data_IF_157924024197
#
_entry.id   IF_157924024197
#
_cell.length_a   1.000
_cell.length_b   1.000
_cell.length_c   1.000
_cell.angle_alpha   90.00
_cell.angle_beta   90.00
_cell.angle_gamma   90.00
#
_symmetry.space_group_name_H-M   'P 1'
#
loop_
_entity.id
_entity.type
_entity.pdbx_description
1 polymer ?
#
# COMPACT_ATOMS: atom_id res chain seq x y z
N UNK A 1 44.42 42.94 14.50
CA UNK A 1 42.98 43.14 14.44
C UNK A 1 42.57 41.42 13.76
N UNK A 2 42.05 40.38 14.87
CA UNK A 2 42.04 39.31 14.86
C UNK A 2 40.39 38.87 14.84
N UNK A 3 40.14 39.09 13.83
CA UNK A 3 39.03 39.18 13.28
C UNK A 3 38.28 37.43 13.06
N UNK A 4 37.53 36.22 13.75
CA UNK A 4 37.55 35.43 14.08
C UNK A 4 36.52 34.30 13.06
N UNK A 5 37.48 33.11 13.08
CA UNK A 5 37.37 32.03 11.91
C UNK A 5 36.16 31.40 13.03
N UNK A 6 35.96 31.67 13.91
CA UNK A 6 34.60 31.02 14.31
C UNK A 6 32.99 31.53 13.93
N UNK A 7 33.47 32.62 13.36
CA UNK A 7 32.15 33.05 13.05
C UNK A 7 31.18 32.63 11.06
N UNK A 8 32.76 32.02 10.86
CA UNK A 8 32.25 31.81 9.59
C UNK A 8 31.67 30.29 9.81
N UNK A 9 32.54 29.60 10.37
CA UNK A 9 31.99 27.67 10.42
C UNK A 9 30.73 27.73 10.72
N UNK A 10 29.93 28.31 11.79
CA UNK A 10 28.76 29.06 12.53
C UNK A 10 28.11 29.09 11.53
N UNK A 11 28.20 30.46 10.39
CA UNK A 11 27.43 30.29 9.42
C UNK A 11 27.09 29.60 8.12
N UNK A 12 28.24 28.44 8.36
CA UNK A 12 27.93 27.61 7.27
C UNK A 12 27.25 26.25 7.85
N UNK A 13 27.30 26.00 9.01
CA UNK A 13 26.55 25.28 9.52
C UNK A 13 25.17 25.69 9.77
N UNK A 14 24.88 26.32 9.63
CA UNK A 14 23.60 27.27 9.19
C UNK A 14 22.99 26.85 8.28
N UNK A 15 23.59 27.20 7.12
CA UNK A 15 23.26 26.92 6.00
C UNK A 15 22.94 26.05 5.34
N UNK A 16 24.07 24.35 6.12
CA UNK A 16 23.55 23.03 5.82
C UNK A 16 22.71 22.24 6.47
N UNK A 17 22.08 23.03 7.56
CA UNK A 17 20.69 22.66 8.54
C UNK A 17 19.55 22.93 7.92
N UNK A 18 19.61 24.41 7.08
CA UNK A 18 18.55 24.51 6.09
C UNK A 18 18.14 24.14 5.13
N UNK A 19 19.30 23.12 4.47
CA UNK A 19 19.13 22.65 3.26
C UNK A 19 18.78 21.06 3.32
N UNK A 20 18.60 20.52 4.64
CA UNK A 20 18.71 19.11 4.37
C UNK A 20 17.04 19.02 5.31
N UNK A 21 16.08 20.00 5.64
CA UNK A 21 15.11 20.28 5.94
C UNK A 21 13.90 20.48 4.89
N UNK A 22 14.81 21.18 4.19
CA UNK A 22 13.28 21.36 3.12
C UNK A 22 13.55 20.25 2.12
N UNK A 23 14.34 19.22 2.03
CA UNK A 23 14.10 17.93 1.33
C UNK A 23 13.13 16.58 2.01
N UNK A 24 13.27 17.37 3.01
CA UNK A 24 11.93 16.04 3.95
C UNK A 24 10.48 16.86 3.49
N UNK A 25 10.64 18.10 3.76
CA UNK A 25 9.33 18.24 3.45
C UNK A 25 8.69 18.48 2.28
N UNK A 26 9.36 18.52 1.51
CA UNK A 26 8.66 17.85 -0.01
C UNK A 26 8.26 16.69 -0.30
N UNK A 27 9.15 15.46 -0.09
CA UNK A 27 9.02 14.11 -0.11
C UNK A 27 7.90 13.66 0.98
N UNK A 28 8.10 14.16 2.34
CA UNK A 28 6.76 14.16 2.90
C UNK A 28 5.20 14.48 2.38
N UNK A 29 5.17 15.44 1.73
CA UNK A 29 3.91 15.94 1.56
C UNK A 29 3.36 14.78 -0.16
N UNK A 30 4.64 14.40 -0.25
CA UNK A 30 4.16 13.41 -1.86
C UNK A 30 3.72 12.16 -0.95
N UNK A 31 4.42 11.41 -0.46
CA UNK A 31 4.34 10.70 0.17
C UNK A 31 2.93 10.39 0.71
N UNK A 32 2.57 11.23 1.73
CA UNK A 32 1.07 11.69 2.19
C UNK A 32 0.21 11.78 1.12
N UNK A 33 0.28 11.84 -0.01
CA UNK A 33 -0.75 12.13 -1.20
C UNK A 33 -1.21 10.62 -1.72
N UNK A 34 -0.01 9.71 -1.64
CA UNK A 34 -0.75 8.21 -1.76
C UNK A 34 -1.58 6.92 -1.13
N UNK A 35 -1.31 7.87 0.43
CA UNK A 35 -1.80 6.74 1.26
C UNK A 35 -3.27 7.24 1.72
N UNK A 36 -3.14 8.69 1.10
CA UNK A 36 -4.50 9.33 1.73
C UNK A 36 -5.34 9.06 0.24
N UNK A 37 -4.93 8.85 -0.86
CA UNK A 37 -5.65 8.48 -1.82
C UNK A 37 -6.47 6.80 -2.39
N UNK A 38 -5.36 5.81 -1.35
CA UNK A 38 -5.96 5.14 -0.83
C UNK A 38 -7.46 4.92 -0.03
N UNK A 39 -7.36 5.59 1.32
CA UNK A 39 -8.06 5.58 2.04
C UNK A 39 -9.61 6.78 1.41
N UNK A 40 -9.19 7.93 0.58
CA UNK A 40 -10.40 8.48 0.20
C UNK A 40 -10.92 7.89 -0.37
N UNK A 41 -10.31 7.69 -1.99
CA UNK A 41 -10.32 7.12 -3.03
C UNK A 41 -10.80 5.21 -3.54
N UNK A 42 -9.94 4.86 -2.76
CA UNK A 42 -9.92 3.14 -3.15
C UNK A 42 -8.73 2.83 -3.98
N UNK A 43 -8.18 4.23 -4.44
CA UNK A 43 -7.35 3.91 -5.49
C UNK A 43 -5.90 4.40 -5.29
N UNK A 44 -4.81 3.82 -5.97
CA UNK A 44 -3.92 4.12 -6.14
C UNK A 44 -3.37 3.94 -7.41
N UNK A 45 -2.70 4.62 -8.26
CA UNK A 45 -1.90 5.11 -8.95
C UNK A 45 -0.88 5.04 -9.36
N UNK A 46 -0.11 3.68 -9.85
CA UNK A 46 1.18 3.52 -10.00
C UNK A 46 2.39 4.19 -11.08
N UNK A 47 3.76 4.68 -10.42
CA UNK A 47 4.15 5.33 -11.21
C UNK A 47 4.91 3.89 -12.66
N UNK A 48 5.61 4.50 -13.48
CA UNK A 48 6.06 4.06 -15.12
C UNK A 48 7.32 3.03 -14.22
N UNK A 49 7.93 3.51 -13.28
CA UNK A 49 8.89 2.60 -13.16
C UNK A 49 8.39 0.69 -12.19
N UNK A 50 7.53 0.85 -11.72
CA UNK A 50 7.03 -0.47 -11.32
C UNK A 50 6.63 -1.08 -11.74
N UNK A 51 7.76 -2.08 -11.42
CA UNK A 51 7.12 -3.41 -12.20
C UNK A 51 6.43 -4.82 -11.47
N UNK A 52 6.55 -4.66 -10.29
CA UNK A 52 6.21 -5.65 -9.44
C UNK A 52 5.29 -4.51 -8.01
N UNK A 53 4.13 -5.41 -8.09
CA UNK A 53 3.01 -4.79 -6.57
C UNK A 53 2.42 -5.61 -6.48
N UNK A 54 2.04 -5.85 -5.22
CA UNK A 54 1.48 -6.37 -4.03
C UNK A 54 0.46 -5.57 -3.50
N UNK A 55 -1.11 -6.20 -3.55
CA UNK A 55 -2.11 -5.77 -3.36
C UNK A 55 -1.79 -6.29 -2.03
N UNK A 56 -2.52 -5.75 -0.92
CA UNK A 56 -2.58 -6.38 0.48
C UNK A 56 -4.08 -6.73 0.80
N UNK A 57 -4.27 -7.77 1.11
CA UNK A 57 -5.80 -8.47 1.37
C UNK A 57 -5.60 -8.13 3.43
N UNK A 58 -6.42 -7.23 3.81
CA UNK A 58 -6.02 -6.88 5.31
C UNK A 58 -7.09 -7.91 5.85
N UNK A 59 -6.35 -7.87 7.33
CA UNK A 59 -7.34 -8.65 8.42
C UNK A 59 -8.82 -8.51 8.77
N UNK A 60 -9.74 -9.62 8.70
CA UNK A 60 -10.73 -9.47 8.88
C UNK A 60 -11.30 -8.74 7.64
N UNK A 61 -10.58 -8.90 6.10
CA UNK A 61 -11.26 -8.68 4.93
C UNK A 61 -12.57 -9.05 4.79
N UNK A 62 -13.25 -10.03 5.22
CA UNK A 62 -14.55 -10.83 5.19
C UNK A 62 -15.36 -10.39 5.86
N UNK A 63 -15.01 -9.33 6.85
CA UNK A 63 -16.77 -8.82 7.95
C UNK A 63 -17.11 -8.05 7.43
N UNK A 64 -18.24 -8.11 7.76
CA UNK A 64 -19.12 -6.92 7.60
C UNK A 64 -18.98 -5.56 8.36
N UNK A 65 -18.19 -4.71 8.17
CA UNK A 65 -18.51 -3.48 8.86
C UNK A 65 -19.87 -3.67 10.07
N UNK A 66 -19.53 -3.25 11.53
CA UNK A 66 -20.77 -3.40 12.47
C UNK A 66 -21.46 -1.76 12.04
N UNK A 67 -20.53 -0.66 11.91
CA UNK A 67 -21.27 0.72 10.91
C UNK A 67 -21.61 0.87 9.81
N UNK A 68 -22.78 1.81 9.57
CA UNK A 68 -23.87 1.88 8.10
C UNK A 68 -22.21 2.40 6.85
N UNK A 69 -22.36 2.41 6.50
CA UNK A 69 -21.09 2.54 5.27
C UNK A 69 -20.74 4.28 5.16
N UNK A 70 -21.70 4.97 5.00
CA UNK A 70 -20.90 6.58 5.37
C UNK A 70 -20.22 6.87 6.38
N UNK A 71 -20.37 5.67 7.19
CA UNK A 71 -19.59 6.50 8.64
C UNK A 71 -18.08 5.05 8.86
N UNK A 72 -17.85 4.61 7.58
CA UNK A 72 -16.65 3.60 7.57
C UNK A 72 -15.27 4.54 6.82
N UNK A 73 -14.62 4.29 7.41
CA UNK A 73 -13.06 4.88 7.04
C UNK A 73 -12.72 4.10 5.96
N UNK A 74 -12.55 3.07 6.23
CA UNK A 74 -12.08 1.58 5.10
C UNK A 74 -13.76 0.65 5.27
N UNK A 75 -13.66 0.98 3.98
CA UNK A 75 -14.24 -0.33 3.57
C UNK A 75 -13.95 -1.10 2.14
N UNK A 76 -12.30 -1.41 2.33
CA UNK A 76 -12.13 -2.49 1.54
C UNK A 76 -11.60 -3.23 1.80
N UNK A 77 -11.88 -4.52 1.04
CA UNK A 77 -11.29 -6.13 1.47
C UNK A 77 -10.12 -5.82 0.68
N UNK A 78 -9.87 -4.64 -0.17
CA UNK A 78 -8.33 -5.26 -1.07
C UNK A 78 -7.39 -3.79 -0.60
N UNK A 79 -6.42 -3.33 -0.65
CA UNK A 79 -5.11 -1.95 -0.85
C UNK A 79 -4.75 -2.30 -1.50
N UNK A 80 -4.73 -1.39 -2.64
CA UNK A 80 -6.40 -0.49 -2.85
C UNK A 80 -7.07 -1.69 -3.31
N UNK A 81 -8.00 -1.15 -3.54
CA UNK A 81 -9.29 -1.65 -4.22
C UNK A 81 -8.89 -1.58 -5.75
N UNK A 82 -9.02 -0.93 -6.44
CA UNK A 82 -8.88 -0.10 -7.45
C UNK A 82 -7.24 0.06 -7.74
N UNK A 83 -6.95 -0.76 -8.74
CA UNK A 83 -5.24 -0.07 -8.85
C UNK A 83 -5.04 0.13 -10.58
N UNK A 84 -4.47 1.41 -11.07
CA UNK A 84 -4.11 1.50 -11.92
C UNK A 84 -2.45 1.58 -12.23
N UNK A 85 -2.08 0.97 -13.09
CA UNK A 85 -1.10 0.13 -13.11
C UNK A 85 -0.31 0.45 -14.62
N UNK A 86 0.62 0.07 -15.10
CA UNK A 86 1.83 0.50 -16.47
C UNK A 86 1.78 -1.04 -16.85
N UNK A 87 1.63 -1.24 -18.15
CA UNK A 87 1.88 -2.46 -18.91
C UNK A 87 3.49 -3.42 -18.26
N UNK A 88 3.35 -4.13 -18.24
CA UNK A 88 4.90 -5.32 -18.27
C UNK A 88 4.70 -5.13 -16.78
N UNK A 89 3.51 -5.17 -15.71
CA UNK A 89 3.80 -5.33 -14.27
C UNK A 89 3.31 -6.74 -14.01
N UNK A 90 4.19 -7.30 -12.82
CA UNK A 90 3.44 -8.15 -12.15
C UNK A 90 2.89 -8.01 -10.91
N UNK A 91 1.96 -8.34 -10.88
CA UNK A 91 0.83 -8.45 -9.52
C UNK A 91 0.55 -9.76 -8.78
N UNK A 92 0.44 -9.69 -7.70
CA UNK A 92 0.43 -10.44 -6.72
C UNK A 92 -0.23 -10.12 -5.62
N UNK A 93 -1.20 -11.04 -4.66
CA UNK A 93 -1.74 -10.61 -3.49
C UNK A 93 -1.33 -11.09 -2.01
N UNK A 94 -1.25 -10.56 -1.34
CA UNK A 94 -0.43 -10.92 0.42
C UNK A 94 -2.05 -11.17 1.36
N UNK A 95 -1.92 -12.48 1.75
CA UNK A 95 -3.19 -11.93 2.49
C UNK A 95 -2.53 -12.34 4.54
N UNK A 96 -2.75 -10.58 4.92
CA UNK A 96 -2.97 -10.20 6.24
C UNK A 96 -4.41 -10.99 7.25
N UNK A 97 -5.09 -11.84 6.32
CA UNK A 97 -6.45 -12.51 7.21
C UNK A 97 -6.16 -13.65 7.55
N UNK A 98 -5.70 -13.34 9.39
CA UNK A 98 -5.74 -14.39 10.47
C UNK A 98 -7.08 -15.17 10.15
N UNK A 99 -6.21 -16.78 10.36
CA UNK A 99 -7.35 -17.72 10.75
C UNK A 99 -8.03 -18.09 9.70
N UNK A 100 -8.15 -17.37 8.79
CA UNK A 100 -9.05 -17.38 6.67
C UNK A 100 -7.88 -17.68 6.25
N UNK A 101 -8.38 -19.07 4.64
CA UNK A 101 -7.57 -18.91 3.54
C UNK A 101 -8.51 -18.14 2.59
N UNK A 102 -7.88 -17.34 1.86
CA UNK A 102 -8.77 -16.42 0.65
C UNK A 102 -8.33 -16.53 -0.57
N UNK A 103 -9.70 -16.68 -1.31
CA UNK A 103 -9.43 -16.98 -2.46
C UNK A 103 -9.84 -16.10 -3.53
N UNK A 104 -8.56 -15.69 -4.66
CA UNK A 104 -8.91 -14.54 -5.15
C UNK A 104 -9.15 -15.24 -6.66
N UNK A 105 -10.16 -14.92 -7.00
CA UNK A 105 -10.46 -14.96 -8.88
C UNK A 105 -10.15 -13.89 -9.41
N UNK A 106 -9.72 -13.70 -10.47
CA UNK A 106 -9.74 -12.51 -11.96
C UNK A 106 -10.37 -12.76 -13.04
N UNK A 107 -10.87 -11.88 -13.39
CA UNK A 107 -11.36 -12.06 -14.89
C UNK A 107 -11.47 -10.80 -15.55
N UNK A 108 -11.24 -11.48 -17.15
CA UNK A 108 -10.86 -10.36 -17.89
C UNK A 108 -12.13 -9.60 -18.41
N UNK A 109 -12.31 -8.98 -19.22
CA UNK A 109 -13.62 -7.63 -19.92
C UNK A 109 -14.60 -8.81 -20.74
N UNK A 110 -14.10 -10.32 -20.86
CA UNK A 110 -15.03 -11.03 -21.21
C UNK A 110 -16.01 -12.21 -20.57
N UNK A 111 -15.61 -11.90 -18.86
CA UNK A 111 -15.16 -12.79 -17.85
C UNK A 111 -15.13 -13.93 -18.04
N UNK A 112 -13.69 -14.00 -18.73
CA UNK A 112 -13.50 -15.43 -18.99
C UNK A 112 -12.55 -15.54 -17.55
N UNK A 113 -12.23 -16.49 -16.22
CA UNK A 113 -11.43 -16.41 -15.24
C UNK A 113 -9.63 -16.37 -16.05
N UNK A 114 -8.90 -15.91 -15.99
CA UNK A 114 -7.55 -16.13 -16.19
C UNK A 114 -6.81 -16.54 -15.13
N UNK A 115 -7.23 -15.87 -13.57
CA UNK A 115 -6.09 -16.65 -12.52
C UNK A 115 -7.39 -16.68 -11.29
N UNK A 116 -7.28 -17.67 -10.57
CA UNK A 116 -7.59 -18.16 -9.56
C UNK A 116 -6.62 -19.01 -8.61
N UNK A 117 -6.55 -18.72 -7.18
CA UNK A 117 -5.49 -18.83 -6.10
C UNK A 117 -6.38 -18.15 -4.68
N UNK A 118 -5.70 -20.01 -3.83
CA UNK A 118 -5.92 -19.94 -2.51
C UNK A 118 -4.83 -19.20 -1.94
N UNK A 119 -5.26 -18.76 -0.75
CA UNK A 119 -3.95 -17.74 -0.45
C UNK A 119 -4.52 -17.78 1.36
N UNK A 120 -3.32 -18.54 1.89
CA UNK A 120 -3.59 -17.98 3.36
C UNK A 120 -2.78 -17.26 4.19
N UNK A 121 -3.18 -17.06 5.48
CA UNK A 121 -2.65 -15.96 5.92
C UNK A 121 -1.71 -16.15 5.95
N UNK A 122 -0.76 -14.70 6.16
CA UNK A 122 0.96 -14.57 5.99
C UNK A 122 1.41 -15.73 4.78
N UNK A 123 0.60 -15.49 3.79
CA UNK A 123 1.09 -15.76 2.76
C UNK A 123 0.73 -14.93 1.08
N UNK A 124 1.54 -15.13 0.02
CA UNK A 124 1.46 -14.46 -1.02
C UNK A 124 0.90 -15.64 -2.19
N UNK A 125 0.10 -14.77 -3.19
CA UNK A 125 -0.18 -15.76 -3.98
C UNK A 125 1.20 -15.89 -5.19
N UNK A 126 0.58 -17.29 -6.23
CA UNK A 126 1.30 -17.14 -7.33
C UNK A 126 1.07 -15.43 -7.75
N UNK A 127 2.38 -14.76 -8.87
CA UNK A 127 2.66 -13.44 -9.34
C UNK A 127 1.48 -13.86 -11.09
N UNK A 128 0.59 -12.88 -11.38
CA UNK A 128 0.66 -12.89 -12.89
C UNK A 128 1.18 -11.62 -13.20
N UNK A 129 1.59 -11.87 -14.64
CA UNK A 129 1.83 -10.63 -15.31
C UNK A 129 0.96 -10.47 -16.60
N UNK A 130 0.86 -8.58 -16.26
CA UNK A 130 -0.14 -7.87 -17.17
C UNK A 130 0.68 -7.04 -17.82
N UNK A 131 0.48 -7.92 -19.44
CA UNK A 131 1.69 -6.70 -20.46
C UNK A 131 0.62 -5.78 -21.80
N UNK A 132 -0.78 -6.27 -21.20
CA UNK A 132 -1.64 -5.20 -22.55
C UNK A 132 -2.40 -4.71 -21.38
N UNK A 133 -2.79 -3.09 -22.13
CA UNK A 133 -4.17 -2.56 -21.87
C UNK A 133 -5.14 -2.67 -21.67
N UNK A 134 -5.91 -3.36 -20.88
CA UNK A 134 -6.86 -3.50 -20.38
C UNK A 134 -7.56 -3.85 -18.50
N UNK A 135 -8.90 -3.68 -18.51
CA UNK A 135 -9.27 -3.69 -17.21
C UNK A 135 -9.48 -5.05 -16.93
N UNK A 136 -9.28 -5.51 -15.47
CA UNK A 136 -9.23 -6.73 -15.05
C UNK A 136 -10.39 -6.62 -13.64
N UNK A 137 -11.50 -7.39 -13.78
CA UNK A 137 -12.21 -8.09 -12.33
C UNK A 137 -11.79 -8.68 -11.52
N UNK A 138 -11.62 -8.48 -9.96
CA UNK A 138 -11.08 -9.62 -9.01
C UNK A 138 -11.97 -9.80 -8.16
N UNK A 139 -12.07 -10.83 -7.68
CA UNK A 139 -13.33 -10.81 -6.78
C UNK A 139 -13.32 -12.45 -5.47
N UNK A 140 -13.57 -12.92 -4.52
CA UNK A 140 -13.75 -13.04 -3.43
C UNK A 140 -14.87 -14.47 -3.63
N UNK A 141 -15.12 -15.55 -4.44
CA UNK A 141 -16.13 -16.77 -4.59
C UNK A 141 -16.78 -16.79 -3.02
N UNK A 142 -16.66 -16.95 -2.18
CA UNK A 142 -16.65 -17.64 -0.63
C UNK A 142 -16.76 -16.30 0.13
N UNK A 143 -16.97 -15.23 -0.27
CA UNK A 143 -17.68 -14.06 0.43
C UNK A 143 -18.28 -14.27 1.80
N UNK A 144 -18.54 -15.21 2.30
CA UNK A 144 -19.63 -15.19 3.53
C UNK A 144 -20.05 -13.89 4.08
N UNK A 145 -20.36 -12.56 3.33
CA UNK A 145 -20.05 -11.45 4.42
C UNK A 145 -21.77 -11.56 4.89
N UNK A 146 -22.12 -11.57 6.24
CA UNK A 146 -23.22 -10.83 6.41
C UNK A 146 -24.01 -9.69 6.13
N UNK A 147 -23.30 -8.57 5.42
CA UNK A 147 -23.40 -7.46 4.91
C UNK A 147 -23.33 -7.90 3.25
N UNK A 148 -24.71 -8.01 2.74
CA UNK A 148 -25.49 -8.00 1.42
C UNK A 148 -24.73 -7.11 0.27
N UNK A 149 -24.40 -6.05 0.77
CA UNK A 149 -23.23 -4.74 0.48
C UNK A 149 -22.25 -4.50 0.38
N UNK A 150 -21.50 -5.15 1.32
CA UNK A 150 -20.09 -5.40 1.34
C UNK A 150 -19.33 -6.80 0.29
N UNK A 151 -19.34 -6.30 -1.07
CA UNK A 151 -18.77 -7.18 -1.76
C UNK A 151 -17.04 -7.18 -1.96
N UNK A 152 -16.45 -8.38 -1.85
CA UNK A 152 -14.83 -8.64 -1.67
C UNK A 152 -14.69 -8.37 -3.18
N UNK A 153 -14.64 -6.91 -3.64
CA UNK A 153 -13.99 -7.36 -5.10
C UNK A 153 -13.14 -5.77 -5.33
N UNK A 154 -12.55 -6.10 -6.59
CA UNK A 154 -11.44 -4.87 -6.98
C UNK A 154 -11.16 -4.98 -8.40
N UNK A 155 -10.24 -3.76 -9.00
CA UNK A 155 -9.83 -3.78 -9.96
C UNK A 155 -8.59 -3.72 -10.36
N UNK A 156 -8.03 -4.04 -11.42
CA UNK A 156 -6.52 -3.80 -12.01
C UNK A 156 -7.18 -3.28 -13.28
N UNK A 157 -6.44 -1.75 -13.48
CA UNK A 157 -6.72 -0.84 -14.88
C UNK A 157 -5.30 -1.03 -15.21
N UNK A 158 -4.85 -1.99 -16.29
CA UNK A 158 -3.39 -1.65 -17.20
C UNK A 158 -3.55 -1.01 -18.23
N UNK A 159 -2.95 0.28 -17.84
CA UNK A 159 -2.73 1.65 -19.17
C UNK A 159 -1.60 2.22 -19.01
N UNK A 160 -1.69 2.98 -20.50
CA UNK A 160 0.05 3.94 -20.42
C UNK A 160 -0.23 5.43 -19.08
N UNK A 161 0.29 5.27 -17.95
CA UNK A 161 0.02 6.82 -17.48
C UNK A 161 -0.16 8.24 -17.96
N UNK A 162 0.36 7.93 -18.94
CA UNK A 162 0.24 9.27 -20.07
C UNK A 162 -0.63 10.02 -20.08
N UNK A 163 -1.68 9.54 -20.23
CA UNK A 163 -2.92 10.08 -20.56
C UNK A 163 -3.55 10.50 -19.23
N UNK A 164 -2.72 10.38 -17.88
CA UNK A 164 -3.50 11.15 -17.04
C UNK A 164 -2.57 12.44 -15.87
N UNK A 165 -1.41 13.09 -17.04
CA UNK A 165 -0.57 13.89 -16.77
C UNK A 165 -1.06 15.56 -16.99
N UNK A 166 -1.49 15.94 -15.81
CA UNK A 166 -1.52 16.92 -15.61
C UNK A 166 -0.03 17.67 -15.54
N UNK A 167 0.32 18.01 -16.34
CA UNK A 167 1.69 18.89 -15.93
C UNK A 167 2.54 19.36 -14.44
N UNK A 168 3.43 18.11 -13.47
CA UNK A 168 3.81 18.21 -12.57
C UNK A 168 5.43 17.45 -13.11
N UNK A 169 6.27 17.79 -13.34
CA UNK A 169 7.53 17.45 -13.74
C UNK A 169 8.28 17.15 -12.25
N UNK A 170 7.44 15.86 -11.68
CA UNK A 170 8.33 15.97 -10.53
C UNK A 170 9.07 14.32 -10.50
N UNK A 171 10.41 14.75 -10.08
CA UNK A 171 11.46 13.24 -10.13
C UNK A 171 10.33 11.64 -10.01
N UNK A 172 10.60 10.96 -10.84
CA UNK A 172 10.11 9.69 -10.88
C UNK A 172 10.71 8.94 -10.23
N UNK A 173 9.52 8.47 -9.14
CA UNK A 173 10.23 7.47 -8.62
C UNK A 173 10.84 5.78 -8.98
N UNK A 174 11.81 5.86 -8.57
CA UNK A 174 12.73 4.48 -9.32
C UNK A 174 12.54 3.49 -8.64
N UNK A 175 11.45 2.80 -7.95
CA UNK A 175 11.14 1.78 -7.12
C UNK A 175 10.69 0.57 -8.20
N UNK A 176 11.06 -0.38 -8.17
CA UNK A 176 10.44 -1.75 -9.48
C UNK A 176 9.30 -1.85 -8.52
N UNK A 177 9.50 -2.30 -6.57
CA UNK A 177 8.49 -3.17 -6.09
C UNK A 177 8.05 -1.89 -5.76
N UNK A 178 6.43 -2.20 -5.34
CA UNK A 178 5.68 -1.60 -4.17
C UNK A 178 4.42 -2.20 -4.09
N UNK A 179 4.08 -1.73 -2.54
CA UNK A 179 2.94 -2.63 -1.93
C UNK A 179 2.37 -1.54 -0.98
N UNK A 180 1.40 -2.13 -0.55
CA UNK A 180 0.52 -1.68 0.95
C UNK A 180 0.90 -2.11 2.07
N UNK A 181 1.02 -1.92 2.99
CA UNK A 181 0.70 -2.08 4.34
C UNK A 181 -0.05 -1.95 5.75
N UNK A 182 -0.92 -2.53 6.40
CA UNK A 182 -1.69 -2.16 7.46
C UNK A 182 -1.30 -1.96 8.90
N UNK A 183 -0.49 -1.26 9.66
CA UNK A 183 0.04 -1.85 11.12
C UNK A 183 -0.68 -0.84 12.01
N UNK A 184 -0.68 -1.44 13.39
CA UNK A 184 -1.01 -0.93 14.37
C UNK A 184 -0.81 0.79 14.53
N UNK A 185 -1.03 1.71 14.49
CA UNK A 185 -0.39 2.99 14.95
C UNK A 185 0.70 3.17 16.39
N UNK A 186 0.02 2.39 17.26
CA UNK A 186 0.95 2.32 18.33
C UNK A 186 2.33 1.81 17.84
N UNK A 187 2.56 0.93 17.35
CA UNK A 187 3.64 0.40 16.71
C UNK A 187 4.38 0.80 15.85
N UNK A 188 3.88 2.01 15.03
CA UNK A 188 4.25 1.80 13.36
C UNK A 188 5.89 2.55 13.47
N UNK A 189 6.62 3.26 15.29
CA UNK A 189 7.99 3.23 14.78
C UNK A 189 8.84 1.76 14.73
N UNK A 190 8.48 1.03 15.58
CA UNK A 190 8.86 -0.66 15.33
C UNK A 190 9.14 -1.04 13.89
N UNK A 191 7.83 -0.97 13.09
CA UNK A 191 7.34 -1.35 11.83
C UNK A 191 8.31 -0.51 11.22
N UNK A 192 8.52 1.07 10.96
CA UNK A 192 9.49 1.64 10.60
C UNK A 192 11.03 1.46 10.68
N UNK A 193 11.29 0.89 11.86
CA UNK A 193 12.98 0.90 11.84
C UNK A 193 12.98 -0.92 11.15
N UNK A 194 11.95 -1.45 11.02
CA UNK A 194 12.29 -2.68 10.42
C UNK A 194 12.10 -2.85 9.01
N UNK A 195 11.29 -1.97 8.69
CA UNK A 195 11.27 -1.73 6.82
C UNK A 195 12.50 -0.79 6.29
N UNK A 196 13.20 0.16 7.11
CA UNK A 196 13.96 0.59 6.99
C UNK A 196 15.17 -0.19 6.91
N UNK A 197 15.62 -1.14 7.86
CA UNK A 197 16.58 -1.86 8.06
C UNK A 197 16.77 -3.26 7.18
N UNK A 198 15.48 -3.30 6.31
CA UNK A 198 15.45 -4.41 4.54
C UNK A 198 15.28 -3.23 3.84
N UNK A 199 15.72 -2.17 3.54
CA UNK A 199 15.62 -1.60 2.23
C UNK A 199 14.20 -1.24 1.65
N UNK A 200 13.31 -1.34 2.67
CA UNK A 200 12.24 -0.93 1.97
C UNK A 200 11.59 0.38 2.67
N UNK A 201 11.63 1.56 1.66
CA UNK A 201 11.35 2.74 1.62
C UNK A 201 9.46 2.71 2.18
N UNK A 202 9.56 3.93 2.64
CA UNK A 202 7.81 4.26 3.18
C UNK A 202 7.66 5.60 2.27
N UNK A 203 6.89 5.39 1.31
CA UNK A 203 6.23 6.35 0.08
C UNK A 203 5.29 6.87 0.81
N UNK A 204 4.90 6.22 1.54
CA UNK A 204 3.15 7.45 2.56
C UNK A 204 2.68 6.76 3.33
N UNK A 205 2.40 7.81 4.26
CA UNK A 205 1.81 7.06 5.30
C UNK A 205 0.18 7.99 5.66
N UNK A 206 -0.77 7.12 6.33
CA UNK A 206 -1.80 7.82 6.50
C UNK A 206 -2.76 7.39 7.83
N UNK A 207 -3.06 7.79 8.85
CA UNK A 207 -3.49 7.30 10.09
C UNK A 207 -5.00 7.35 9.78
N UNK A 208 -5.53 6.23 10.09
CA UNK A 208 -7.03 5.82 10.41
C UNK A 208 -7.50 5.52 11.62
N UNK A 209 -9.27 5.20 11.47
CA UNK A 209 -9.64 4.35 12.53
C UNK A 209 -9.97 3.09 11.73
N UNK A 210 -9.64 1.78 11.73
CA UNK A 210 -10.15 0.77 11.07
C UNK A 210 -11.23 0.26 11.77
N UNK A 211 -12.54 0.42 11.46
CA UNK A 211 -13.94 -0.10 11.88
C UNK A 211 -14.35 -1.34 11.99
N UNK A 212 -13.65 -1.91 11.14
CA UNK A 212 -13.86 -3.87 11.32
C UNK A 212 -12.97 -4.43 12.32
N UNK A 213 -12.30 -3.79 12.87
CA UNK A 213 -11.58 -4.61 13.85
C UNK A 213 -12.91 -4.27 15.08
N UNK A 214 -13.61 -4.85 15.16
CA UNK A 214 -14.48 -4.70 16.07
C UNK A 214 -14.79 -5.27 17.44
N UNK A 215 -15.96 -4.36 17.94
CA UNK A 215 -16.28 -4.50 19.50
C UNK A 215 -16.04 -3.31 19.98
N UNK A 216 -15.01 -3.39 20.31
CA UNK A 216 -14.28 -1.93 20.78
C UNK A 216 -14.12 -0.40 20.15
N UNK A 217 -14.74 -0.28 19.55
CA UNK A 217 -15.22 1.13 18.38
C UNK A 217 -13.78 1.25 17.44
N UNK A 218 -13.49 0.46 16.74
CA UNK A 218 -12.41 0.37 16.10
C UNK A 218 -10.64 0.65 16.41
N UNK A 219 -9.69 0.25 15.82
CA UNK A 219 -8.43 -0.19 15.91
C UNK A 219 -7.58 1.22 15.30
N UNK A 220 -7.25 2.02 16.22
CA UNK A 220 -6.04 2.77 15.41
C UNK A 220 -5.00 2.41 14.61
N UNK A 221 -4.83 2.54 12.84
CA UNK A 221 -4.15 2.00 11.90
C UNK A 221 -3.49 2.91 11.60
N UNK A 222 -2.41 2.71 10.90
CA UNK A 222 -1.55 3.43 9.91
C UNK A 222 -1.41 2.58 8.32
N UNK A 223 -1.97 3.23 7.72
CA UNK A 223 -1.76 2.75 6.59
C UNK A 223 -0.18 3.06 5.57
N UNK A 224 0.72 2.39 4.98
CA UNK A 224 1.80 2.43 5.00
C UNK A 224 1.95 2.17 3.07
N UNK A 225 2.38 2.96 2.04
CA UNK A 225 2.55 2.94 0.78
C UNK A 225 4.20 2.38 0.60
N UNK A 226 4.28 1.33 0.24
CA UNK A 226 5.99 0.89 0.24
C UNK A 226 6.47 1.04 -1.03
N UNK A 227 7.81 0.83 -0.85
CA UNK A 227 8.73 0.80 -2.00
C UNK A 227 10.18 -0.02 -1.96
N UNK A 228 10.32 -0.45 -2.70
CA UNK A 228 11.87 -1.65 -2.78
C UNK A 228 12.23 -1.62 -3.64
N UNK A 229 13.74 -1.28 -4.09
CA UNK A 229 14.70 -1.67 -5.36
C UNK A 229 15.40 -3.30 -5.00
N UNK A 230 14.84 -3.79 -3.88
CA UNK A 230 15.78 -5.46 -3.57
C UNK A 230 15.01 -6.33 -4.51
N UNK A 231 14.98 -7.48 -4.25
CA UNK A 231 14.67 -8.84 -4.36
C UNK A 231 12.78 -8.79 -3.42
N UNK A 232 11.36 -9.15 -4.57
CA UNK A 232 10.56 -9.22 -4.05
C UNK A 232 10.28 -10.07 -3.30
N UNK A 233 10.98 -11.37 -2.87
CA UNK A 233 11.01 -12.26 -1.91
C UNK A 233 11.80 -11.66 -0.64
N UNK A 234 12.52 -10.79 -0.81
CA UNK A 234 13.00 -10.26 0.70
C UNK A 234 12.22 -9.44 0.99
N UNK A 235 11.19 -8.21 0.12
CA UNK A 235 10.68 -7.52 0.40
C UNK A 235 9.09 -8.39 0.87
N UNK A 236 8.95 -9.38 0.50
CA UNK A 236 7.84 -10.19 0.84
C UNK A 236 8.35 -10.97 2.63
N UNK A 237 9.22 -10.82 2.49
CA UNK A 237 10.33 -11.70 3.67
C UNK A 237 9.60 -11.27 4.91
N UNK A 238 10.29 -9.46 4.78
CA UNK A 238 9.54 -8.90 5.86
C UNK A 238 8.46 -8.17 6.12
N UNK A 239 7.28 -8.23 5.29
CA UNK A 239 6.04 -8.30 5.31
C UNK A 239 5.40 -9.57 6.52
N UNK A 240 6.08 -10.80 5.94
CA UNK A 240 5.57 -12.12 6.46
C UNK A 240 6.21 -11.57 8.18
N UNK A 241 7.24 -11.42 8.20
CA UNK A 241 7.30 -10.86 9.91
C UNK A 241 7.18 -9.84 10.35
N UNK A 242 6.41 -8.93 9.71
CA UNK A 242 5.48 -7.35 10.33
C UNK A 242 4.40 -8.43 10.58
N UNK A 243 3.65 -8.66 9.70
CA UNK A 243 2.06 -9.36 9.40
C UNK A 243 2.01 -10.56 11.12
N UNK A 244 2.72 -11.42 11.14
CA UNK A 244 3.00 -12.43 12.07
C UNK A 244 3.37 -12.14 13.77
N UNK A 245 3.96 -10.44 13.26
CA UNK A 245 3.95 -10.09 14.81
C UNK A 245 2.81 -8.91 15.27
N UNK A 246 2.08 -8.73 14.50
CA UNK A 246 0.63 -8.26 14.53
C UNK A 246 -0.48 -9.04 15.80
N UNK A 247 -0.79 -7.71 16.49
CA UNK A 247 -1.19 -8.06 17.91
C UNK A 247 -3.23 -8.44 16.99
N UNK A 248 -3.02 -9.57 16.88
CA UNK A 248 -4.22 -10.21 16.29
C UNK A 248 -5.45 -10.74 18.04
N UNK A 249 -6.34 -9.59 18.16
CA UNK A 249 -6.60 -10.29 19.58
C UNK A 249 -7.90 -10.60 18.93
#
# INVERSE_FOLDING_TARGET
MNFSIVSIAALLISIWLISSSTISFAQNSRSQNMASQILNNQTLILPKSVRNFVILIPNEAHESPLLPKEQRLINQPYVPQHLFAPPNINIAWFSGDVGHTRKVTLEDQNSETIFDSSIKFNSISPTISFNNSETFSYYEEDANSEDPNFVLNGTITINDPQMQSNNNTSSQSTYEIMSTLMVPTKDIKEYTELLEDNQVDILGQEFFIDLREAGSGGANQTLLVLGSNGQIDDTISVFKKITASLPYS
#
